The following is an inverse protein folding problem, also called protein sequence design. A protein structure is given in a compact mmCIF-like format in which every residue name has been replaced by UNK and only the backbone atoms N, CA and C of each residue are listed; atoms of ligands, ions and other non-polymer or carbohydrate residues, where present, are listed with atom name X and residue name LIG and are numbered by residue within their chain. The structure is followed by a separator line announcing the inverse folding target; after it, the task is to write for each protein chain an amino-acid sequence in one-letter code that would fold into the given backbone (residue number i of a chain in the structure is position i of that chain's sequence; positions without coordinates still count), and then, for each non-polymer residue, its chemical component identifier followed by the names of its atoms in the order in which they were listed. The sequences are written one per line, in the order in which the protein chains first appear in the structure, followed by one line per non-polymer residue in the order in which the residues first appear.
data_IF_483001116426
#
_entry.id   IF_483001116426
#
_cell.length_a   1.000
_cell.length_b   1.000
_cell.length_c   1.000
_cell.angle_alpha   90.00
_cell.angle_beta   90.00
_cell.angle_gamma   90.00
#
_symmetry.space_group_name_H-M   'P 1'
#
loop_
_entity.id
_entity.type
_entity.pdbx_description
1 polymer ?
#
# COMPACT_ATOMS: atom_id res chain seq x y z
N UNK A 1 17.61 -4.25 -31.62
CA UNK A 1 17.89 -5.09 -30.46
C UNK A 1 18.26 -3.76 -29.59
N UNK A 2 17.24 -3.37 -29.11
CA UNK A 2 16.96 -2.00 -28.40
C UNK A 2 17.40 -2.82 -26.54
N UNK A 3 18.54 -2.81 -25.54
CA UNK A 3 18.79 -2.89 -24.17
C UNK A 3 18.05 -2.15 -23.42
N UNK A 4 17.00 -2.96 -23.45
CA UNK A 4 15.69 -2.42 -22.06
C UNK A 4 17.08 -1.99 -20.88
N UNK A 5 17.44 -1.40 -20.32
CA UNK A 5 18.09 -0.80 -18.86
C UNK A 5 16.70 -1.61 -17.95
N UNK A 6 16.78 -2.47 -17.29
CA UNK A 6 15.90 -2.78 -16.33
C UNK A 6 15.54 -1.60 -15.05
N UNK A 7 15.24 -0.66 -15.30
CA UNK A 7 14.99 0.38 -14.12
C UNK A 7 14.48 -0.71 -13.10
N UNK A 8 14.76 -0.60 -12.23
CA UNK A 8 14.65 -1.37 -11.01
C UNK A 8 13.09 -0.67 -10.62
N UNK A 9 11.92 -1.66 -9.94
CA UNK A 9 10.98 -1.12 -9.62
C UNK A 9 10.75 -0.27 -8.90
N UNK A 10 9.50 0.62 -8.71
CA UNK A 10 9.17 1.57 -7.75
C UNK A 10 8.12 0.50 -6.66
N UNK A 11 8.33 0.34 -5.55
CA UNK A 11 7.36 0.32 -4.35
C UNK A 11 6.64 0.95 -4.11
N UNK A 12 5.25 0.19 -3.94
CA UNK A 12 4.04 1.19 -3.40
C UNK A 12 3.46 0.27 -2.53
N UNK A 13 3.21 1.09 -1.05
CA UNK A 13 2.88 0.20 -0.22
C UNK A 13 1.54 1.16 0.59
N UNK A 14 0.57 0.67 0.53
CA UNK A 14 -0.88 1.17 1.02
C UNK A 14 -1.74 -0.02 2.27
N UNK A 15 -2.42 0.19 2.88
CA UNK A 15 -3.05 -0.71 4.40
C UNK A 15 -4.34 -1.19 3.18
N UNK A 16 -4.40 -2.36 3.88
CA UNK A 16 -5.61 -2.57 3.65
C UNK A 16 -7.35 -1.63 3.64
N UNK A 17 -8.12 -1.70 3.33
CA UNK A 17 -9.45 -0.46 3.77
C UNK A 17 -10.01 -0.84 4.64
N UNK A 18 -11.26 0.00 4.85
CA UNK A 18 -11.65 0.44 6.57
C UNK A 18 -12.50 -0.56 6.52
N UNK A 19 -12.10 -1.04 8.42
CA UNK A 19 -12.79 -2.37 8.96
C UNK A 19 -14.24 -1.88 9.37
N UNK A 20 -14.65 -3.29 9.56
CA UNK A 20 -16.42 -3.10 10.03
C UNK A 20 -16.10 -2.41 11.52
N UNK A 21 -16.92 -1.80 12.21
CA UNK A 21 -17.07 -1.67 13.57
C UNK A 21 -16.93 -2.51 14.75
N UNK A 22 -16.64 -2.95 15.57
CA UNK A 22 -16.36 -3.46 16.61
C UNK A 22 -17.41 -3.67 16.87
N UNK A 23 -17.91 -5.10 17.26
CA UNK A 23 -18.80 -5.45 17.88
C UNK A 23 -18.25 -6.33 19.20
N UNK A 24 -19.16 -5.94 20.36
CA UNK A 24 -18.93 -6.11 21.43
C UNK A 24 -17.29 -6.62 21.90
N UNK A 25 -16.51 -5.86 21.58
CA UNK A 25 -15.10 -5.87 21.37
C UNK A 25 -14.36 -6.76 20.56
N UNK A 26 -15.56 -7.65 19.67
CA UNK A 26 -14.39 -8.43 18.71
C UNK A 26 -14.54 -7.59 17.40
N UNK A 27 -13.40 -7.47 16.27
CA UNK A 27 -13.09 -6.55 15.71
C UNK A 27 -14.01 -7.75 13.95
N UNK A 28 -14.88 -7.10 13.57
CA UNK A 28 -15.27 -8.48 12.75
C UNK A 28 -14.35 -8.63 11.53
N UNK A 29 -14.28 -9.79 10.58
CA UNK A 29 -13.67 -10.01 9.71
C UNK A 29 -14.07 -9.22 8.62
N UNK A 30 -12.91 -9.31 7.59
CA UNK A 30 -13.02 -8.46 6.25
C UNK A 30 -13.25 -7.29 6.17
N UNK A 31 -13.61 -6.85 5.01
CA UNK A 31 -14.10 -4.88 4.73
C UNK A 31 -14.89 -4.38 5.25
N UNK A 32 -15.40 -3.63 6.04
CA UNK A 32 -16.61 -2.55 6.14
C UNK A 32 -17.11 -2.01 4.70
N UNK A 33 -18.35 -1.62 4.98
CA UNK A 33 -18.60 -1.08 2.88
C UNK A 33 -18.27 0.05 2.57
N UNK A 34 -17.24 0.95 3.47
CA UNK A 34 -16.12 2.28 2.89
C UNK A 34 -15.20 1.15 2.72
N UNK A 35 -14.57 0.55 3.47
CA UNK A 35 -13.48 -0.25 2.66
C UNK A 35 -13.49 -1.05 1.32
N UNK A 36 -14.83 -1.83 1.14
CA UNK A 36 -15.28 -2.40 -0.01
C UNK A 36 -14.89 -1.30 -1.32
N UNK A 37 -15.58 -0.08 -1.11
CA UNK A 37 -15.51 1.12 -1.57
C UNK A 37 -14.13 1.70 -1.95
N UNK A 38 -13.08 1.83 -1.33
CA UNK A 38 -11.69 1.74 -1.34
C UNK A 38 -11.47 0.99 -2.47
N UNK A 39 -11.36 -0.52 -2.08
CA UNK A 39 -11.34 -1.02 -3.29
C UNK A 39 -11.77 -1.57 -4.06
N UNK A 40 -12.73 -1.30 -4.63
CA UNK A 40 -13.18 -0.85 -6.03
C UNK A 40 -12.52 0.00 -6.40
N UNK A 41 -12.45 1.70 -5.79
CA UNK A 41 -12.02 2.36 -6.59
C UNK A 41 -10.38 2.51 -6.35
N UNK A 42 -9.91 1.70 -6.57
CA UNK A 42 -8.12 1.37 -6.68
C UNK A 42 -7.85 1.50 -8.06
N UNK A 43 -9.03 0.82 -8.84
CA UNK A 43 -8.71 0.89 -10.58
C UNK A 43 -8.97 1.81 -10.87
N UNK A 44 -9.50 2.72 -10.20
CA UNK A 44 -9.24 4.27 -10.86
C UNK A 44 -7.81 5.02 -10.52
N UNK A 45 -7.37 4.56 -8.96
CA UNK A 45 -6.12 5.29 -8.77
C UNK A 45 -4.76 4.18 -9.21
N UNK A 46 -4.61 3.18 -8.89
CA UNK A 46 -3.40 1.91 -9.56
C UNK A 46 -4.05 1.59 -11.33
N UNK A 47 -5.03 1.81 -11.58
CA UNK A 47 -5.40 1.02 -13.48
C UNK A 47 -4.77 1.30 -14.30
N UNK A 48 -4.90 0.69 -15.37
CA UNK A 48 -3.75 0.47 -16.78
C UNK A 48 -3.46 1.75 -17.16
N UNK A 49 -4.02 2.89 -17.13
CA UNK A 49 -3.95 4.06 -17.30
C UNK A 49 -2.87 4.63 -16.11
N UNK A 50 -3.03 4.54 -14.86
CA UNK A 50 -2.04 5.70 -13.93
C UNK A 50 -0.74 5.23 -14.36
N UNK A 51 -0.19 6.33 -13.55
CA UNK A 51 1.57 6.48 -13.46
C UNK A 51 2.00 5.75 -12.85
N UNK A 52 1.22 4.65 -11.83
CA UNK A 52 2.00 3.98 -10.86
C UNK A 52 2.35 2.37 -11.75
N UNK A 53 1.84 2.73 -12.90
CA UNK A 53 2.26 1.13 -13.79
C UNK A 53 2.40 -0.07 -12.95
N UNK A 54 1.52 -0.22 -12.14
CA UNK A 54 0.98 -1.54 -11.34
C UNK A 54 1.62 -2.70 -12.21
N UNK A 55 2.74 -3.53 -12.08
CA UNK A 55 2.65 -4.63 -12.81
C UNK A 55 2.97 -6.10 -11.70
N UNK A 56 2.94 -5.69 -10.69
CA UNK A 56 3.33 -6.59 -9.64
C UNK A 56 2.50 -6.64 -8.09
N UNK A 57 1.62 -7.15 -7.45
CA UNK A 57 0.62 -7.27 -6.66
C UNK A 57 0.54 -8.42 -5.95
N UNK A 58 0.95 -7.52 -4.28
CA UNK A 58 0.95 -8.26 -3.16
C UNK A 58 0.29 -7.94 -2.20
N UNK A 59 -0.15 -8.93 -1.07
CA UNK A 59 -1.51 -8.67 -0.01
C UNK A 59 -1.01 -10.01 0.73
N UNK A 60 -0.69 -9.59 2.22
CA UNK A 60 -0.78 -10.57 3.53
C UNK A 60 -1.66 -11.74 3.02
N UNK A 61 -1.24 -13.02 3.66
CA UNK A 61 -1.88 -14.69 3.91
C UNK A 61 -3.18 -14.17 4.48
N UNK A 62 -3.77 -14.02 3.84
CA UNK A 62 -5.42 -14.58 4.40
C UNK A 62 -5.44 -16.18 5.37
N UNK A 63 -5.94 -15.77 6.84
CA UNK A 63 -5.97 -17.03 7.80
C UNK A 63 -7.31 -18.03 7.73
N UNK A 64 -7.53 -19.26 7.48
CA UNK A 64 -8.64 -20.12 7.94
C UNK A 64 -9.24 -19.49 8.39
N UNK A 65 -10.66 -19.11 7.94
CA UNK A 65 -11.85 -18.44 9.11
C UNK A 65 -12.18 -16.81 8.64
N UNK A 66 -11.21 -16.02 7.84
CA UNK A 66 -11.71 -14.90 7.27
C UNK A 66 -10.94 -13.89 8.24
N UNK A 67 -10.04 -13.93 8.69
CA UNK A 67 -8.95 -13.43 9.56
C UNK A 67 -7.72 -12.90 8.86
N UNK A 68 -7.48 -11.66 8.88
CA UNK A 68 -6.21 -11.37 7.78
C UNK A 68 -6.64 -11.23 6.48
N UNK A 69 -8.43 -11.03 6.02
CA UNK A 69 -8.73 -11.55 4.43
C UNK A 69 -8.50 -9.85 3.91
N UNK A 70 -8.14 -8.94 5.17
CA UNK A 70 -8.69 -7.50 4.40
C UNK A 70 -7.56 -6.64 3.34
N UNK A 71 -6.36 -7.52 3.56
CA UNK A 71 -5.32 -6.80 2.43
C UNK A 71 -5.50 -7.31 1.14
N UNK A 72 -6.00 -9.01 1.25
CA UNK A 72 -6.12 -9.54 -0.29
C UNK A 72 -7.73 -9.03 -0.68
N UNK A 73 -8.63 -8.55 -0.18
CA UNK A 73 -9.95 -8.23 -0.59
C UNK A 73 -10.11 -6.67 -1.01
N UNK A 74 -8.96 -5.84 -0.64
CA UNK A 74 -8.44 -4.30 -0.55
C UNK A 74 -7.36 -4.31 -2.35
N UNK A 75 -7.17 -5.07 -2.89
CA UNK A 75 -6.35 -5.31 -3.82
C UNK A 75 -6.71 -6.13 -4.81
N UNK A 76 -8.11 -7.05 -4.45
CA UNK A 76 -8.32 -7.68 -5.65
C UNK A 76 -8.79 -7.53 -6.84
N UNK A 77 -9.92 -6.14 -6.37
CA UNK A 77 -10.72 -5.76 -7.70
C UNK A 77 -10.00 -5.15 -8.46
N UNK A 78 -8.76 -4.38 -8.14
CA UNK A 78 -7.70 -3.74 -8.69
C UNK A 78 -6.96 -5.07 -9.99
N UNK A 79 -6.48 -6.16 -9.29
CA UNK A 79 -5.48 -7.27 -9.59
C UNK A 79 -6.47 -7.60 -11.05
N UNK A 80 -7.95 -7.60 -10.72
CA UNK A 80 -8.76 -8.39 -11.94
C UNK A 80 -8.57 -7.17 -13.11
N UNK A 81 -9.01 -6.46 -12.37
CA UNK A 81 -9.05 -4.85 -13.80
C UNK A 81 -7.85 -4.81 -14.19
N UNK A 82 -6.49 -5.31 -13.23
CA UNK A 82 -5.22 -5.27 -14.41
C UNK A 82 -4.86 -6.91 -15.19
N UNK A 83 -5.85 -7.53 -14.97
CA UNK A 83 -5.46 -8.69 -15.46
C UNK A 83 -4.28 -9.39 -14.77
N UNK A 84 -3.96 -9.10 -13.40
CA UNK A 84 -2.74 -9.88 -12.34
C UNK A 84 -3.14 -10.45 -11.39
N UNK A 85 -2.35 -11.47 -10.68
CA UNK A 85 -2.73 -12.47 -9.87
C UNK A 85 -2.18 -11.55 -8.67
N UNK A 86 -2.54 -11.73 -7.54
CA UNK A 86 -2.05 -11.15 -6.07
C UNK A 86 -1.31 -12.37 -5.71
N UNK A 87 -0.28 -11.77 -5.42
CA UNK A 87 0.83 -12.55 -4.40
C UNK A 87 0.41 -12.74 -3.06
N UNK A 88 -0.11 -13.72 -2.57
CA UNK A 88 -0.96 -13.90 -1.00
C UNK A 88 -0.28 -14.94 -0.15
N UNK A 89 0.76 -15.26 -0.10
CA UNK A 89 1.32 -16.53 0.33
C UNK A 89 2.91 -16.16 1.49
N UNK A 90 3.14 -15.21 2.20
CA UNK A 90 3.52 -14.27 3.36
C UNK A 90 3.08 -13.81 4.32
N UNK A 91 3.43 -14.45 5.21
CA UNK A 91 2.48 -14.00 6.52
C UNK A 91 2.55 -12.86 7.03
N UNK A 92 1.40 -12.10 7.70
CA UNK A 92 1.37 -11.12 8.66
C UNK A 92 2.94 -10.16 8.78
N UNK A 93 3.50 -11.14 9.64
CA UNK A 93 4.48 -10.72 10.45
C UNK A 93 6.41 -11.41 9.74
N UNK A 94 6.45 -11.72 8.53
CA UNK A 94 7.12 -11.85 7.62
C UNK A 94 7.58 -11.14 6.71
N UNK A 95 7.89 -10.17 7.75
CA UNK A 95 8.48 -8.80 7.15
C UNK A 95 9.57 -9.16 6.37
N UNK A 96 10.58 -9.85 6.69
CA UNK A 96 11.60 -10.20 5.46
C UNK A 96 11.33 -10.52 4.60
N UNK A 97 10.45 -11.93 4.69
CA UNK A 97 9.59 -12.63 3.64
C UNK A 97 8.71 -11.75 2.28
N UNK A 98 8.20 -10.53 2.96
CA UNK A 98 7.44 -9.40 2.61
C UNK A 98 8.76 -8.82 1.60
N UNK A 99 9.43 -7.92 2.40
CA UNK A 99 10.78 -7.13 1.80
C UNK A 99 11.23 -8.00 0.69
N UNK A 100 11.91 -9.38 1.02
CA UNK A 100 12.27 -9.94 0.24
C UNK A 100 11.79 -9.93 -1.04
N UNK A 101 10.73 -10.46 -0.98
CA UNK A 101 9.55 -11.10 -2.38
C UNK A 101 9.43 -9.57 -3.33
N UNK A 102 9.20 -8.56 -2.83
CA UNK A 102 9.39 -6.74 -3.26
C UNK A 102 10.68 -6.76 -4.10
N UNK A 103 11.49 -7.10 -3.45
CA UNK A 103 13.03 -6.42 -4.17
C UNK A 103 12.93 -7.49 -5.05
N UNK A 104 13.05 -8.68 -5.23
CA UNK A 104 13.19 -9.28 -6.02
C UNK A 104 12.43 -9.65 -7.25
N UNK A 105 11.79 -8.28 -7.43
CA UNK A 105 10.87 -8.37 -8.29
C UNK A 105 11.58 -8.29 -9.74
N UNK A 106 11.63 -8.76 -11.23
CA UNK A 106 12.24 -7.87 -12.41
C UNK A 106 11.22 -8.07 -13.53
N UNK A 107 10.08 -7.72 -13.45
CA UNK A 107 8.74 -7.90 -14.42
C UNK A 107 8.98 -6.60 -14.44
N UNK A 108 7.77 -6.26 -16.13
CA UNK A 108 7.29 -5.39 -16.12
C UNK A 108 6.57 -4.00 -15.24
N UNK A 109 6.98 -3.34 -15.10
CA UNK A 109 5.91 -2.41 -14.47
C UNK A 109 6.73 -2.26 -12.60
N UNK A 110 5.52 -1.64 -11.62
CA UNK A 110 5.92 -1.38 -10.24
C UNK A 110 5.28 -2.47 -9.20
N UNK A 111 5.71 -2.67 -8.04
CA UNK A 111 5.33 -3.45 -6.96
C UNK A 111 4.09 -2.84 -6.53
N UNK A 112 3.14 -3.33 -6.01
CA UNK A 112 1.70 -2.50 -4.95
C UNK A 112 2.20 -3.51 -4.01
N UNK A 113 2.36 -3.38 -2.49
CA UNK A 113 1.86 -4.09 -1.49
C UNK A 113 0.81 -3.76 -0.54
N UNK A 114 0.20 -4.17 -0.44
CA UNK A 114 -1.24 -4.43 0.15
C UNK A 114 -1.03 -5.07 2.18
N UNK A 115 -0.66 -4.48 3.26
CA UNK A 115 -0.50 -4.95 4.62
C UNK A 115 -1.69 -4.52 5.63
N UNK A 116 -1.54 -4.60 7.19
CA UNK A 116 -2.25 -4.23 7.86
C UNK A 116 -0.99 -3.12 8.38
N UNK A 117 -1.25 -1.82 9.47
CA UNK A 117 -0.38 -0.74 9.42
C UNK A 117 1.02 -1.28 10.16
N UNK A 118 1.08 -1.40 11.10
CA UNK A 118 2.30 -2.33 11.84
C UNK A 118 3.40 -2.99 10.91
N UNK A 119 2.65 -3.98 10.34
CA UNK A 119 3.40 -4.48 9.47
C UNK A 119 4.20 -3.79 8.25
N UNK A 120 3.25 -2.82 7.42
CA UNK A 120 4.20 -1.94 6.75
C UNK A 120 5.09 -1.57 7.39
N UNK A 121 5.02 -1.23 8.28
CA UNK A 121 6.31 -0.32 9.18
C UNK A 121 7.13 -1.24 8.80
N UNK A 122 7.02 -2.49 9.89
CA UNK A 122 8.00 -3.84 9.82
C UNK A 122 8.78 -4.06 8.42
N UNK A 123 7.95 -4.07 7.37
CA UNK A 123 8.34 -4.31 5.64
C UNK A 123 8.95 -3.11 5.43
N UNK A 124 8.78 -1.88 5.40
CA UNK A 124 9.82 -0.68 5.32
C UNK A 124 10.86 -0.66 5.96
N UNK A 125 11.05 -0.90 7.22
CA UNK A 125 12.47 -1.47 7.89
C UNK A 125 13.13 -2.69 7.14
N UNK A 126 12.53 -3.59 7.17
CA UNK A 126 13.10 -5.12 6.51
C UNK A 126 13.46 -4.54 5.26
N UNK A 127 12.96 -3.49 4.12
CA UNK A 127 13.56 -3.18 2.74
C UNK A 127 14.70 -2.33 2.59
N UNK A 128 14.83 -1.64 3.91
CA UNK A 128 15.72 -0.62 4.43
C UNK A 128 15.72 0.32 4.19
N UNK A 129 14.31 0.78 4.07
CA UNK A 129 14.10 2.25 4.20
C UNK A 129 14.58 2.91 5.96
N UNK A 130 14.99 4.14 5.96
CA UNK A 130 15.62 5.00 7.01
C UNK A 130 15.01 6.02 7.39
N UNK A 131 13.72 6.70 6.45
CA UNK A 131 13.21 7.70 6.82
C UNK A 131 12.44 8.26 5.49
N UNK A 132 12.09 9.52 6.06
CA UNK A 132 11.19 9.74 4.65
C UNK A 132 12.14 10.98 3.60
N UNK A 133 12.13 11.73 2.82
CA UNK A 133 12.68 12.31 2.50
C UNK A 133 12.35 13.68 2.70
N UNK A 134 13.37 14.28 2.53
CA UNK A 134 12.94 16.01 3.15
C UNK A 134 11.77 16.73 2.17
N UNK A 135 11.69 16.19 0.59
CA UNK A 135 10.71 16.93 0.17
C UNK A 135 9.15 16.25 0.93
N UNK A 136 9.36 15.11 1.30
CA UNK A 136 7.93 14.85 1.85
C UNK A 136 7.60 16.05 3.23
N UNK A 137 8.19 17.15 3.96
CA UNK A 137 7.79 17.52 5.06
C UNK A 137 7.92 16.47 6.27
N UNK A 138 7.30 15.37 6.29
CA UNK A 138 7.61 14.21 6.92
C UNK A 138 8.79 13.95 7.86
N UNK A 139 8.99 13.80 8.66
CA UNK A 139 10.34 13.41 9.66
C UNK A 139 9.81 12.58 10.80
N UNK A 140 10.93 12.27 11.25
CA UNK A 140 11.07 11.27 12.60
C UNK A 140 11.26 9.92 11.52
N UNK A 141 10.76 8.90 12.76
CA UNK A 141 10.91 7.39 12.39
C UNK A 141 9.48 6.72 11.57
N UNK A 142 9.88 5.96 10.29
CA UNK A 142 9.04 5.62 9.65
C UNK A 142 7.73 4.57 10.44
N UNK A 143 6.44 6.14 10.72
CA UNK A 143 4.98 5.46 11.56
C UNK A 143 4.45 5.19 10.31
N UNK A 144 3.32 4.57 10.63
CA UNK A 144 2.05 4.31 9.55
C UNK A 144 1.16 4.71 10.58
N UNK A 145 0.23 6.40 10.47
CA UNK A 145 -1.04 6.77 10.94
C UNK A 145 -2.12 5.45 11.13
N UNK A 146 -2.20 5.02 12.42
CA UNK A 146 -3.15 3.91 12.32
C UNK A 146 -4.65 4.71 12.09
N UNK A 147 -5.27 5.45 11.65
CA UNK A 147 -6.40 6.14 11.72
C UNK A 147 -6.46 6.56 10.18
N UNK A 148 -5.34 6.25 9.46
CA UNK A 148 -5.26 6.30 7.84
C UNK A 148 -5.33 5.29 7.27
N UNK A 149 -6.36 5.30 5.96
CA UNK A 149 -6.54 4.25 5.32
C UNK A 149 -6.13 4.16 3.69
N UNK A 150 -5.87 5.64 3.49
CA UNK A 150 -5.81 5.85 2.06
C UNK A 150 -3.96 6.41 1.57
N UNK A 151 -3.38 6.32 2.58
CA UNK A 151 -1.98 6.45 2.23
C UNK A 151 -1.31 5.73 1.27
N UNK A 152 -0.74 6.00 0.02
CA UNK A 152 0.13 5.80 -0.32
C UNK A 152 2.11 5.87 -0.16
N UNK A 153 2.49 4.91 -0.11
CA UNK A 153 3.82 5.56 0.50
C UNK A 153 4.39 4.68 -0.73
N UNK A 154 5.07 5.72 -1.62
CA UNK A 154 6.13 5.30 -2.64
C UNK A 154 7.90 5.52 -2.29
N UNK A 155 7.87 4.73 -2.65
CA UNK A 155 9.67 3.86 -2.42
C UNK A 155 10.17 3.50 -4.13
N UNK A 156 10.89 4.91 -4.28
CA UNK A 156 11.45 4.02 -5.44
C UNK A 156 13.28 3.86 -5.12
N UNK A 157 14.22 2.84 -6.37
CA UNK A 157 15.29 2.48 -5.87
C UNK A 157 15.95 3.91 -5.63
N UNK A 158 16.87 4.07 -4.69
CA UNK A 158 17.27 2.77 -4.12
C UNK A 158 16.88 2.16 -2.83
N UNK A 159 15.53 2.44 -2.66
CA UNK A 159 14.41 1.72 -1.19
C UNK A 159 15.27 2.29 0.03
N UNK A 160 15.60 3.58 0.09
CA UNK A 160 16.08 3.95 1.46
C UNK A 160 15.19 5.25 1.98
N UNK A 161 14.36 5.97 1.18
CA UNK A 161 13.81 6.75 2.01
C UNK A 161 12.01 6.47 1.14
N UNK A 162 10.91 6.90 2.08
CA UNK A 162 9.49 7.09 1.34
C UNK A 162 9.84 8.39 0.95
N UNK A 163 9.90 8.76 -0.32
CA UNK A 163 9.79 10.20 -1.37
C UNK A 163 8.23 10.77 -1.60
N UNK A 164 7.32 10.13 -1.69
CA UNK A 164 6.34 10.91 -1.26
C UNK A 164 5.42 10.18 -0.55
N UNK A 165 4.60 10.32 0.09
CA UNK A 165 3.09 9.97 1.03
C UNK A 165 1.91 10.43 0.13
N UNK A 166 1.40 9.91 -0.81
CA UNK A 166 -0.09 10.14 -1.11
C UNK A 166 -1.02 9.51 -0.44
N UNK A 167 -1.78 10.15 -1.28
CA UNK A 167 -3.38 9.91 -0.67
C UNK A 167 -4.23 9.21 -2.01
N UNK A 168 -5.05 7.98 -2.04
CA UNK A 168 -5.49 7.24 -3.03
C UNK A 168 -6.83 8.44 -3.61
N UNK A 169 -6.69 9.33 -2.44
CA UNK A 169 -8.29 10.32 -2.97
C UNK A 169 -9.30 9.57 -3.36
N UNK A 170 -9.99 8.36 -2.76
CA UNK A 170 -11.09 7.99 -2.76
C UNK A 170 -12.59 8.80 -2.78
N UNK A 171 -13.33 9.16 -3.54
CA UNK A 171 -14.49 10.02 -3.26
C UNK A 171 -15.25 9.76 -2.12
N UNK A 172 -15.38 10.78 -1.56
CA UNK A 172 -16.19 10.69 -0.48
C UNK A 172 -15.91 10.26 0.63
N UNK A 173 -14.48 9.70 0.92
CA UNK A 173 -13.92 8.56 1.53
C UNK A 173 -12.89 9.60 1.92
N UNK A 174 -12.08 10.34 1.20
CA UNK A 174 -10.89 11.01 1.27
C UNK A 174 -11.21 12.40 1.35
N UNK A 175 -12.35 12.93 0.63
CA UNK A 175 -12.88 13.84 0.75
C UNK A 175 -12.11 15.13 2.02
N UNK A 176 -11.94 14.79 2.89
CA UNK A 176 -11.33 15.50 4.03
C UNK A 176 -9.76 15.58 4.32
N UNK A 177 -9.15 15.18 3.20
CA UNK A 177 -8.02 15.10 3.43
C UNK A 177 -6.93 16.12 2.28
N UNK A 178 -6.15 17.19 3.25
CA UNK A 178 -5.66 18.16 2.50
C UNK A 178 -4.11 17.37 1.99
N UNK A 179 -4.74 17.84 0.25
CA UNK A 179 -3.11 17.21 -0.65
C UNK A 179 -2.48 18.44 -1.36
N UNK A 180 -1.21 18.41 -1.68
CA UNK A 180 -1.00 19.56 -2.49
C UNK A 180 -1.11 19.22 -3.78
N UNK A 181 -0.95 19.77 -5.06
CA UNK A 181 -0.94 20.35 -5.87
C UNK A 181 -0.46 18.77 -6.83
N UNK A 182 0.14 18.23 -6.42
CA UNK A 182 0.75 16.62 -7.02
C UNK A 182 0.35 15.10 -6.06
N UNK A 183 -1.37 15.84 -5.08
CA UNK A 183 -1.47 14.39 -4.44
C UNK A 183 -1.10 14.28 -3.39
N UNK A 184 0.08 14.89 -2.95
CA UNK A 184 1.12 14.64 -1.18
C UNK A 184 -0.05 15.01 -0.26
N UNK A 185 0.50 14.45 0.45
CA UNK A 185 -0.52 14.62 2.03
C UNK A 185 0.54 14.85 2.59
N UNK A 186 0.39 16.29 3.28
CA UNK A 186 1.46 16.74 4.37
C UNK A 186 1.44 15.91 5.71
N UNK A 187 2.56 15.93 6.80
CA UNK A 187 2.60 15.20 7.69
C UNK A 187 1.16 15.72 8.38
N UNK A 188 0.49 15.22 9.68
CA UNK A 188 0.06 15.41 10.58
C UNK A 188 0.73 16.26 11.54
N UNK A 189 -0.22 17.56 11.81
CA UNK A 189 -0.14 18.51 12.57
C UNK A 189 0.55 18.33 14.14
N UNK A 190 1.76 18.48 14.42
CA UNK A 190 2.15 18.07 15.40
C UNK A 190 0.93 18.57 16.81
N UNK A 191 0.70 17.41 17.45
CA UNK A 191 -0.32 18.01 18.34
C UNK A 191 0.73 18.61 19.76
#
# INVERSE_FOLDING_TARGET
MSSETSTKPTIYMIRHGEKPDEVHGEEPDGLSAEGQERANDLSAVFGQNSSYNIGYIMAEHPHHGGGRQRPYDTVKPLADALGLKVHKKIERDDYAGAASEALSFKGPGNVLLCWEHHSLEGIAKAIGIQGYAAATGWTGEVRYPGDRFDLIWVVPPPYTEITVVGSEQVPGLDDGVHVNANGDVSPPSAN
#
